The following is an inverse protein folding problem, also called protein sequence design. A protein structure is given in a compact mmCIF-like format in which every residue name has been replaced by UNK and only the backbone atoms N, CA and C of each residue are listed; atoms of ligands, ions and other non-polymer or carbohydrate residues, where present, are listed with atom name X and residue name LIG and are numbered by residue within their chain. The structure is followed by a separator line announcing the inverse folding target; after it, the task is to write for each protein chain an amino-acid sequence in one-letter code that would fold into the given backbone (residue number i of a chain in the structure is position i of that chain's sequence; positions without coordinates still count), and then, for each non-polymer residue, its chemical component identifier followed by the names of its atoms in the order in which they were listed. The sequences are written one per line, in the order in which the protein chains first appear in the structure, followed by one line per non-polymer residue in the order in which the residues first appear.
data_IF_806049767842
#
_entry.id   IF_806049767842
#
_cell.length_a   1.000
_cell.length_b   1.000
_cell.length_c   1.000
_cell.angle_alpha   90.00
_cell.angle_beta   90.00
_cell.angle_gamma   90.00
#
_symmetry.space_group_name_H-M   'P 1'
#
loop_
_entity.id
_entity.type
_entity.pdbx_description
1 polymer ?
#
# COMPACT_ATOMS: atom_id res chain seq x y z
N UNK A 1 -18.99 7.27 6.29
CA UNK A 1 -19.26 6.12 6.03
C UNK A 1 -19.48 5.23 7.21
N UNK A 2 -19.41 5.89 8.75
CA UNK A 2 -19.28 4.89 9.46
C UNK A 2 -21.09 4.64 10.02
N UNK A 3 -21.97 4.77 9.61
CA UNK A 3 -23.63 4.80 10.25
C UNK A 3 -24.04 3.18 10.10
N UNK A 4 -23.25 2.15 9.46
CA UNK A 4 -24.11 0.86 8.86
C UNK A 4 -23.14 -0.33 9.67
N UNK A 5 -21.55 -0.03 10.77
CA UNK A 5 -20.76 -1.05 10.75
C UNK A 5 -21.21 -1.21 11.82
N UNK A 6 -21.22 -3.00 12.00
CA UNK A 6 -21.50 -3.77 13.38
C UNK A 6 -20.11 -3.29 14.28
N UNK A 7 -20.34 -3.72 15.41
CA UNK A 7 -19.20 -3.50 16.92
C UNK A 7 -17.74 -4.05 16.33
N UNK A 8 -17.81 -5.44 15.99
CA UNK A 8 -16.98 -6.31 15.13
C UNK A 8 -16.00 -5.26 13.92
N UNK A 9 -16.87 -4.78 13.41
CA UNK A 9 -16.41 -3.91 11.99
C UNK A 9 -16.04 -2.71 12.22
N UNK A 10 -16.01 -2.10 13.30
CA UNK A 10 -15.64 -0.66 13.98
C UNK A 10 -14.34 -1.16 14.58
N UNK A 11 -14.55 -2.14 15.73
CA UNK A 11 -13.08 -2.24 16.20
C UNK A 11 -12.04 -2.88 14.89
N UNK A 12 -12.48 -3.35 14.30
CA UNK A 12 -11.59 -3.72 12.45
C UNK A 12 -11.03 -2.41 11.95
N UNK A 13 -11.63 -1.36 11.90
CA UNK A 13 -11.25 -0.26 10.56
C UNK A 13 -10.49 0.72 12.22
N UNK A 14 -10.95 0.65 13.66
CA UNK A 14 -10.63 1.46 14.40
C UNK A 14 -8.69 0.54 14.43
N UNK A 15 -8.35 -0.71 14.53
CA UNK A 15 -7.56 -1.52 15.25
C UNK A 15 -6.58 -1.17 13.25
N UNK A 16 -6.77 -1.08 12.57
CA UNK A 16 -6.26 -1.02 10.58
C UNK A 16 -5.97 0.51 10.84
N UNK A 17 -6.45 1.31 11.46
CA UNK A 17 -6.40 2.78 11.63
C UNK A 17 -5.12 3.37 12.43
N UNK A 18 -5.19 2.53 13.91
CA UNK A 18 -4.24 2.26 14.37
C UNK A 18 -2.70 1.80 14.12
N UNK A 19 -3.22 0.38 13.09
CA UNK A 19 -1.97 -0.05 12.66
C UNK A 19 -1.52 1.32 11.67
N UNK A 20 -1.49 1.44 10.42
CA UNK A 20 -1.54 2.32 9.55
C UNK A 20 -0.90 3.35 10.54
N UNK A 21 -1.58 4.27 11.20
CA UNK A 21 -1.00 5.27 12.29
C UNK A 21 -0.03 4.89 12.73
N UNK A 22 0.39 4.04 13.06
CA UNK A 22 1.97 3.32 13.90
C UNK A 22 2.88 3.43 12.36
N UNK A 23 2.55 2.79 11.73
CA UNK A 23 3.64 2.58 10.56
C UNK A 23 4.21 4.16 9.83
N UNK A 24 2.69 4.82 10.06
CA UNK A 24 3.49 6.35 9.29
C UNK A 24 4.52 7.24 10.49
N UNK A 25 4.01 6.58 11.35
CA UNK A 25 5.03 7.78 12.63
C UNK A 25 6.26 7.06 12.90
N UNK A 26 6.95 5.29 12.14
CA UNK A 26 7.12 4.28 12.23
C UNK A 26 7.56 4.36 13.98
N UNK A 27 6.62 3.65 14.33
CA UNK A 27 6.30 2.98 15.58
C UNK A 27 6.31 1.39 15.64
N UNK A 28 7.55 1.04 15.63
CA UNK A 28 7.56 -0.67 15.22
C UNK A 28 6.57 -1.37 16.20
N UNK A 29 6.48 -1.08 17.70
CA UNK A 29 6.16 -1.86 18.75
C UNK A 29 4.86 -1.63 18.77
N UNK A 30 4.28 -0.67 18.13
CA UNK A 30 2.37 -0.36 18.17
C UNK A 30 2.31 -1.26 16.82
N UNK A 31 2.79 -1.09 15.55
CA UNK A 31 2.53 -2.00 14.28
C UNK A 31 2.75 -2.94 14.74
N UNK A 32 3.87 -3.85 15.33
CA UNK A 32 3.82 -5.46 15.59
C UNK A 32 2.92 -5.47 16.81
N UNK A 33 2.37 -4.96 18.04
CA UNK A 33 1.26 -4.98 18.80
C UNK A 33 -0.25 -5.27 18.31
N UNK A 34 -0.48 -4.57 16.73
CA UNK A 34 -1.70 -4.54 16.30
C UNK A 34 -2.04 -6.21 15.66
N UNK A 35 -0.93 -6.62 15.13
CA UNK A 35 -0.46 -7.80 14.31
C UNK A 35 -0.87 -9.14 15.26
N UNK A 36 -1.41 -10.34 15.09
CA UNK A 36 -1.36 -11.80 15.73
C UNK A 36 -0.25 -12.49 15.76
N UNK A 37 0.26 -13.36 16.45
CA UNK A 37 0.82 -14.22 16.71
C UNK A 37 1.73 -14.84 15.48
N UNK A 38 1.08 -14.86 14.34
CA UNK A 38 1.55 -15.84 13.14
C UNK A 38 1.51 -14.68 11.59
N UNK A 39 1.69 -13.48 11.94
CA UNK A 39 1.34 -12.68 11.11
C UNK A 39 1.84 -12.96 9.25
N UNK A 40 1.57 -12.44 8.42
CA UNK A 40 2.11 -11.81 7.17
C UNK A 40 1.83 -10.59 6.42
N UNK A 41 3.25 -10.35 5.74
CA UNK A 41 3.06 -8.77 5.12
C UNK A 41 3.47 -9.03 3.12
N UNK A 42 2.57 -9.02 2.39
CA UNK A 42 3.04 -9.11 0.96
C UNK A 42 2.51 -7.84 0.09
N UNK A 43 3.84 -6.86 -0.28
CA UNK A 43 3.50 -6.22 -0.97
C UNK A 43 3.60 -6.95 -2.48
N UNK A 44 2.97 -7.20 -3.14
CA UNK A 44 3.27 -8.73 -4.29
C UNK A 44 3.60 -8.59 -5.67
N UNK A 45 3.40 -7.51 -6.28
CA UNK A 45 4.12 -6.97 -7.49
C UNK A 45 5.74 -6.93 -7.29
N UNK A 46 6.44 -7.31 -6.12
CA UNK A 46 8.03 -7.06 -5.90
C UNK A 46 8.22 -8.34 -4.82
N UNK A 47 7.46 -8.57 -4.06
CA UNK A 47 7.23 -9.96 -3.27
C UNK A 47 8.11 -9.32 -2.17
N UNK A 48 7.99 -8.00 -1.40
CA UNK A 48 8.42 -7.89 -0.70
C UNK A 48 7.34 -7.98 0.60
N UNK A 49 8.23 -8.28 1.70
CA UNK A 49 7.66 -8.22 3.08
C UNK A 49 8.17 -9.12 4.22
N UNK A 50 7.42 -10.40 4.93
CA UNK A 50 7.90 -11.15 5.90
C UNK A 50 6.86 -11.96 6.41
N UNK A 51 7.27 -12.87 6.56
CA UNK A 51 6.18 -14.40 7.66
C UNK A 51 6.44 -14.20 8.99
N UNK A 52 5.16 -14.52 10.08
CA UNK A 52 5.69 -14.85 11.60
C UNK A 52 6.10 -13.41 11.81
N UNK A 53 5.94 -13.46 13.05
CA UNK A 53 6.09 -12.11 13.83
C UNK A 53 7.68 -11.83 13.71
N UNK A 54 9.08 -12.61 13.61
CA UNK A 54 10.09 -12.34 12.70
C UNK A 54 10.15 -12.08 12.07
N UNK A 55 9.82 -12.47 11.04
CA UNK A 55 10.22 -12.21 9.62
C UNK A 55 9.48 -10.94 9.78
N UNK A 56 7.92 -10.50 9.71
CA UNK A 56 7.25 -9.33 9.05
C UNK A 56 7.75 -8.10 10.00
N UNK A 57 8.29 -8.24 11.42
CA UNK A 57 9.39 -7.32 12.25
C UNK A 57 10.56 -7.03 12.33
N UNK A 58 11.49 -8.01 11.13
CA UNK A 58 12.85 -7.54 10.12
C UNK A 58 12.27 -6.80 9.22
N UNK A 59 11.24 -6.88 8.05
CA UNK A 59 10.82 -6.25 7.16
C UNK A 59 10.58 -4.93 7.76
N UNK A 60 9.87 -4.66 9.00
CA UNK A 60 9.43 -2.95 9.26
C UNK A 60 11.06 -2.10 9.81
N UNK A 61 11.21 -3.04 10.34
CA UNK A 61 12.58 -2.44 11.26
C UNK A 61 13.47 -2.27 9.83
N UNK A 62 13.50 -2.68 8.88
CA UNK A 62 14.85 -2.27 7.94
C UNK A 62 14.05 -1.51 6.92
N UNK A 63 13.03 -2.07 6.68
CA UNK A 63 12.35 -1.17 5.26
C UNK A 63 11.57 0.04 5.26
N UNK A 64 10.62 0.13 6.39
CA UNK A 64 9.57 0.51 6.34
C UNK A 64 9.86 1.97 7.63
N UNK A 65 10.41 1.48 9.17
CA UNK A 65 10.62 2.96 9.82
C UNK A 65 11.49 4.05 8.72
N UNK A 66 10.67 5.23 8.70
CA UNK A 66 11.50 6.30 8.48
C UNK A 66 11.88 6.01 7.01
N UNK A 67 11.45 5.00 6.32
CA UNK A 67 12.05 4.94 5.12
C UNK A 67 10.49 4.82 3.71
N UNK A 68 9.11 4.63 4.30
CA UNK A 68 8.30 3.85 3.74
C UNK A 68 7.43 4.71 2.61
N UNK A 69 7.90 5.98 2.90
CA UNK A 69 6.99 6.93 1.82
C UNK A 69 8.27 8.36 1.52
N UNK A 70 8.55 9.18 0.21
CA UNK A 70 8.81 10.03 0.54
C UNK A 70 8.19 11.41 1.01
N UNK A 71 9.23 12.31 1.50
CA UNK A 71 8.63 13.69 2.43
C UNK A 71 7.52 14.37 1.62
N UNK A 72 7.12 14.48 0.49
CA UNK A 72 5.75 14.87 0.03
C UNK A 72 4.80 13.57 -0.57
N UNK A 73 4.41 12.43 0.19
CA UNK A 73 3.88 11.75 0.00
C UNK A 73 2.26 12.06 0.17
N UNK A 74 1.18 12.07 -0.25
CA UNK A 74 -0.27 12.36 -0.62
C UNK A 74 -0.48 10.88 -0.62
N UNK A 75 -1.61 10.71 0.41
CA UNK A 75 -2.73 9.83 0.33
C UNK A 75 -4.21 10.34 0.16
N UNK A 76 -4.91 8.97 -0.55
CA UNK A 76 -6.44 9.30 -0.61
C UNK A 76 -7.37 7.97 -1.02
N UNK A 77 -7.62 7.92 0.40
CA UNK A 77 -8.66 6.49 0.46
C UNK A 77 -9.67 6.40 -0.96
N UNK A 78 -9.78 6.22 -1.56
CA UNK A 78 -10.35 6.04 -3.00
C UNK A 78 -11.92 5.27 -2.03
N UNK A 79 -12.16 4.23 -2.36
CA UNK A 79 -12.98 3.41 -1.26
C UNK A 79 -12.81 2.43 -0.16
N UNK A 80 -13.28 2.10 0.57
CA UNK A 80 -13.09 1.04 1.39
C UNK A 80 -14.34 0.16 1.75
N UNK A 81 -14.07 -1.07 1.72
CA UNK A 81 -15.32 -2.39 1.87
C UNK A 81 -14.19 -3.21 3.37
N UNK A 82 -15.79 -3.39 4.12
CA UNK A 82 -15.49 -3.80 5.32
C UNK A 82 -16.06 -4.83 5.63
N UNK A 83 -15.39 -5.95 5.64
CA UNK A 83 -16.55 -7.68 5.32
C UNK A 83 -16.29 -7.91 6.68
N UNK A 84 -16.33 -9.34 7.29
CA UNK A 84 -16.17 -10.10 8.32
C UNK A 84 -15.53 -9.91 8.96
N UNK A 85 -14.15 -10.54 7.98
CA UNK A 85 -13.01 -10.88 8.68
C UNK A 85 -11.29 -9.98 7.63
N UNK A 86 -12.16 -8.98 6.69
CA UNK A 86 -11.19 -8.59 6.10
C UNK A 86 -11.38 -6.85 5.86
N UNK A 87 -10.56 -5.90 5.52
CA UNK A 87 -10.95 -4.69 5.29
C UNK A 87 -9.95 -5.07 3.54
N UNK A 88 -10.79 -4.57 2.56
CA UNK A 88 -10.34 -4.45 1.70
C UNK A 88 -10.40 -2.22 1.17
N UNK A 89 -9.18 -2.09 1.03
CA UNK A 89 -8.77 -0.13 0.85
C UNK A 89 -8.05 -0.16 -0.20
N UNK A 90 -9.07 0.56 -1.17
CA UNK A 90 -8.57 1.33 -2.59
C UNK A 90 -7.53 2.56 -2.37
N UNK A 91 -6.13 2.92 -2.12
CA UNK A 91 -5.77 3.97 -2.15
C UNK A 91 -4.69 4.80 -3.55
N UNK A 92 -5.05 5.66 -3.84
CA UNK A 92 -4.56 6.72 -4.45
C UNK A 92 -3.25 7.25 -3.53
N UNK A 93 -1.87 6.70 -4.48
CA UNK A 93 -0.64 7.02 -3.76
C UNK A 93 -0.04 8.41 -4.68
N UNK A 94 0.42 9.40 -4.36
CA UNK A 94 1.76 10.41 -5.01
C UNK A 94 2.14 11.08 -4.42
N UNK A 95 3.39 10.76 -4.78
CA UNK A 95 4.50 11.52 -4.26
C UNK A 95 5.74 11.54 -5.54
N UNK A 96 7.29 12.20 -5.04
CA UNK A 96 8.09 12.23 -5.72
C UNK A 96 9.46 11.73 -4.84
N UNK A 97 10.18 10.48 -6.11
CA UNK A 97 11.07 9.63 -5.95
C UNK A 97 12.24 9.60 -5.58
N UNK A 98 12.62 10.98 -4.34
CA UNK A 98 13.48 11.87 -3.86
C UNK A 98 14.35 10.77 -2.86
N UNK A 99 13.85 9.17 -2.66
CA UNK A 99 14.49 8.78 -1.44
C UNK A 99 14.40 7.26 -1.75
N UNK A 100 15.27 6.03 -1.35
CA UNK A 100 14.85 4.92 -1.45
C UNK A 100 13.94 4.43 -1.08
N UNK A 101 12.50 3.31 -1.30
CA UNK A 101 11.60 2.97 -1.62
C UNK A 101 11.72 1.37 -1.82
N UNK A 102 12.17 0.67 -0.66
CA UNK A 102 12.49 -0.79 -0.62
C UNK A 102 10.99 -1.76 -1.01
N UNK A 103 9.99 -1.05 -0.70
CA UNK A 103 9.01 -1.95 -0.83
C UNK A 103 8.01 -1.85 -1.88
N UNK A 104 8.86 -0.52 -2.38
CA UNK A 104 7.98 -0.46 -4.13
C UNK A 104 9.03 -0.79 -5.19
N UNK A 105 10.60 -0.09 -5.25
CA UNK A 105 11.07 -0.38 -6.25
C UNK A 105 12.75 -0.91 -5.49
N UNK A 106 12.78 -1.84 -4.83
CA UNK A 106 13.97 -2.27 -4.42
C UNK A 106 15.01 -2.27 -4.93
N UNK A 107 16.02 -2.20 -4.75
CA UNK A 107 17.23 -1.85 -5.29
C UNK A 107 17.31 -0.72 -6.42
N UNK A 108 16.28 0.48 -6.36
CA UNK A 108 16.23 1.38 -7.50
C UNK A 108 16.78 2.52 -6.66
N UNK A 109 17.73 3.47 -6.84
CA UNK A 109 18.15 4.50 -7.16
C UNK A 109 17.42 5.59 -6.79
N UNK A 110 16.58 6.68 -6.20
CA UNK A 110 16.05 8.19 -6.62
C UNK A 110 16.35 8.56 -8.00
N UNK A 111 15.12 8.52 -8.80
CA UNK A 111 15.07 8.91 -9.96
C UNK A 111 14.54 10.31 -10.45
N UNK A 112 14.14 10.97 -8.94
CA UNK A 112 13.59 12.68 -8.82
C UNK A 112 12.23 12.52 -10.17
N UNK A 113 11.45 11.50 -10.14
CA UNK A 113 10.51 11.49 -11.03
C UNK A 113 9.01 11.46 -10.32
N UNK A 114 7.90 12.23 -10.34
CA UNK A 114 6.82 12.04 -10.07
C UNK A 114 6.12 11.05 -10.05
N UNK A 115 5.54 10.02 -9.44
CA UNK A 115 4.64 8.87 -9.31
C UNK A 115 3.46 8.99 -8.75
N UNK A 116 2.19 9.11 -9.55
CA UNK A 116 1.27 8.44 -9.31
C UNK A 116 0.41 7.38 -9.75
N UNK A 117 -0.08 6.27 -8.30
CA UNK A 117 -0.59 4.73 -8.77
C UNK A 117 -1.75 4.79 -7.60
N UNK A 118 -2.37 4.07 -7.57
CA UNK A 118 -3.56 3.07 -6.99
C UNK A 118 -3.17 1.65 -6.45
N UNK A 119 -3.17 1.63 -5.04
CA UNK A 119 -2.85 0.12 -4.31
C UNK A 119 -4.01 -0.03 -4.20
N UNK A 120 -4.25 -1.82 -4.06
CA UNK A 120 -5.62 -2.01 -3.26
C UNK A 120 -4.60 -2.97 -1.92
N UNK A 121 -5.14 -2.36 -1.50
CA UNK A 121 -4.99 -3.24 0.30
C UNK A 121 -5.68 -4.35 0.97
N UNK A 122 -5.79 -5.20 0.87
CA UNK A 122 -6.63 -6.77 1.70
C UNK A 122 -5.54 -6.46 2.88
N UNK A 123 -6.14 -6.50 3.72
CA UNK A 123 -5.88 -6.54 5.47
C UNK A 123 -6.81 -7.30 6.07
N UNK A 124 -6.40 -8.58 6.77
CA UNK A 124 -7.62 -9.91 7.49
C UNK A 124 -7.47 -10.02 8.67
N UNK A 125 -8.11 -10.01 9.75
CA UNK A 125 -8.59 -10.15 10.88
C UNK A 125 -8.62 -12.00 10.92
N UNK A 126 -7.92 -12.01 12.27
CA UNK A 126 -8.39 -12.98 13.26
C UNK A 126 -7.96 -12.66 14.76
N UNK A 127 -9.34 -13.09 15.76
CA UNK A 127 -9.07 -12.92 16.86
C UNK A 127 -8.55 -12.06 17.35
N UNK A 128 -9.33 -10.82 17.33
CA UNK A 128 -9.25 -9.30 16.80
C UNK A 128 -7.87 -8.56 16.68
N UNK A 129 -7.11 -9.38 15.94
CA UNK A 129 -5.94 -8.62 15.19
C UNK A 129 -5.42 -8.75 14.19
N UNK A 130 -4.51 -8.00 13.50
CA UNK A 130 -4.24 -8.35 11.70
C UNK A 130 -3.49 -9.41 11.52
N UNK A 131 -4.19 -10.34 10.71
CA UNK A 131 -3.54 -11.47 10.21
C UNK A 131 -2.65 -11.57 9.02
N UNK A 132 -2.82 -10.54 8.30
CA UNK A 132 -2.12 -10.43 7.04
C UNK A 132 -2.35 -9.18 6.08
N UNK A 133 -1.43 -8.83 5.22
CA UNK A 133 -1.88 -7.62 4.87
C UNK A 133 -0.93 -7.95 3.09
N UNK A 134 -2.19 -8.07 2.37
CA UNK A 134 -1.49 -8.34 0.89
C UNK A 134 -2.02 -6.88 0.20
N UNK A 135 -0.50 -6.42 -0.79
CA UNK A 135 -0.79 -5.01 -1.27
C UNK A 135 -0.47 -5.19 -3.07
N UNK A 136 -1.66 -4.69 -3.62
CA UNK A 136 -1.41 -4.89 -5.26
C UNK A 136 -1.22 -3.71 -5.52
N UNK A 137 -0.55 -3.38 -6.79
CA UNK A 137 -0.16 -2.47 -7.59
C UNK A 137 0.18 -2.88 -9.15
N UNK A 138 0.06 -2.07 -9.82
CA UNK A 138 0.48 -1.97 -11.20
C UNK A 138 2.18 -1.56 -11.36
N UNK A 139 2.70 -2.34 -11.08
CA UNK A 139 4.40 -2.52 -11.38
C UNK A 139 5.03 -1.55 -12.58
N UNK A 140 4.11 -2.19 -13.73
CA UNK A 140 4.95 -2.21 -15.18
C UNK A 140 4.21 -0.25 -15.09
N UNK A 141 2.96 0.09 -14.47
CA UNK A 141 2.66 1.57 -14.56
C UNK A 141 3.39 2.56 -13.91
N UNK A 142 4.11 1.99 -12.45
CA UNK A 142 5.58 2.75 -11.35
C UNK A 142 6.81 2.30 -13.02
N UNK A 143 7.02 1.48 -13.26
CA UNK A 143 8.42 1.16 -13.99
C UNK A 143 8.47 2.45 -14.94
N UNK A 144 7.02 2.59 -15.45
CA UNK A 144 6.73 3.48 -16.97
C UNK A 144 7.36 5.21 -15.97
N UNK A 145 6.61 5.38 -15.22
CA UNK A 145 6.74 6.32 -14.52
C UNK A 145 7.95 6.75 -14.16
N UNK A 146 8.75 6.11 -13.76
CA UNK A 146 10.45 5.91 -12.72
C UNK A 146 11.10 6.17 -14.06
N UNK A 147 10.86 5.81 -15.31
CA UNK A 147 11.85 6.10 -16.24
C UNK A 147 12.46 4.30 -16.69
N UNK A 148 12.16 2.97 -15.98
CA UNK A 148 13.00 2.25 -15.90
C UNK A 148 12.26 1.19 -16.91
N UNK A 149 11.06 1.13 -17.50
CA UNK A 149 10.22 0.76 -18.46
C UNK A 149 9.77 1.54 -19.70
N UNK A 150 10.33 1.16 -20.92
CA UNK A 150 9.80 2.04 -22.24
C UNK A 150 8.46 1.72 -22.30
N UNK A 151 7.07 2.54 -22.50
CA UNK A 151 5.72 1.71 -22.73
C UNK A 151 6.03 1.60 -24.33
N UNK A 152 6.93 1.67 -25.06
CA UNK A 152 6.56 1.74 -26.99
C UNK A 152 6.29 0.18 -27.00
N UNK A 153 5.26 0.20 -27.57
CA UNK A 153 4.80 -1.16 -28.26
C UNK A 153 4.12 -2.30 -27.01
N UNK A 154 3.96 -2.08 -25.47
CA UNK A 154 3.43 -2.68 -24.50
C UNK A 154 2.12 -1.96 -24.09
N UNK A 155 0.93 -3.14 -23.38
CA UNK A 155 -0.09 -2.73 -23.02
C UNK A 155 -0.29 -2.34 -21.89
N UNK A 156 0.48 -1.20 -21.34
CA UNK A 156 1.10 -0.76 -20.14
C UNK A 156 0.57 1.10 -19.74
N UNK A 157 0.86 2.03 -18.66
CA UNK A 157 -0.03 3.24 -18.74
C UNK A 157 0.97 3.77 -17.85
N UNK A 158 1.00 4.89 -17.50
CA UNK A 158 1.54 5.42 -16.85
C UNK A 158 0.78 6.36 -15.38
N UNK A 159 0.85 7.08 -14.90
CA UNK A 159 0.30 7.79 -13.90
C UNK A 159 -1.46 7.77 -14.43
N UNK A 160 -1.99 8.35 -15.90
CA UNK A 160 -3.07 8.27 -16.35
C UNK A 160 -4.02 6.94 -15.82
N UNK A 161 -3.80 5.61 -15.54
CA UNK A 161 -4.47 4.88 -15.25
C UNK A 161 -4.97 5.17 -13.55
N UNK A 162 -4.11 5.83 -12.51
CA UNK A 162 -4.47 6.32 -11.32
C UNK A 162 -5.48 7.28 -11.42
N UNK A 163 -5.23 8.36 -12.20
CA UNK A 163 -6.17 9.55 -12.12
C UNK A 163 -7.51 9.06 -12.81
N UNK A 164 -7.34 8.35 -13.62
CA UNK A 164 -8.73 7.53 -14.32
C UNK A 164 -9.94 6.80 -13.07
N UNK A 165 -8.22 6.18 -12.23
CA UNK A 165 -9.82 5.68 -10.83
C UNK A 165 -10.73 6.80 -10.10
N UNK A 166 -9.76 8.17 -10.35
CA UNK A 166 -9.96 9.10 -9.32
C UNK A 166 -10.69 9.76 -10.23
N UNK A 167 -11.65 10.15 -11.58
CA UNK A 167 -12.07 10.68 -12.36
C UNK A 167 -12.29 9.41 -13.64
N UNK A 168 -13.77 8.99 -13.41
CA UNK A 168 -14.04 8.18 -14.44
C UNK A 168 -14.39 8.63 -15.55
N UNK A 169 -14.28 10.02 -15.86
CA UNK A 169 -14.83 11.08 -16.94
C UNK A 169 -13.75 11.10 -17.97
N UNK A 170 -12.33 11.07 -17.50
CA UNK A 170 -11.19 10.92 -18.39
C UNK A 170 -11.31 9.87 -20.03
N UNK A 171 -10.52 10.37 -20.36
CA UNK A 171 -10.62 8.70 -21.98
C UNK A 171 -10.25 8.50 -21.45
N UNK A 172 -10.46 6.60 -22.19
CA UNK A 172 -9.98 5.17 -22.23
C UNK A 172 -9.06 5.35 -22.96
N UNK A 173 -7.89 4.28 -22.95
CA UNK A 173 -6.83 4.07 -24.18
C UNK A 173 -7.26 3.37 -25.49
N UNK A 174 -6.88 4.35 -26.29
CA UNK A 174 -7.77 3.85 -27.73
C UNK A 174 -7.14 2.49 -28.06
N UNK A 175 -7.76 1.45 -28.40
CA UNK A 175 -7.21 0.41 -29.20
C UNK A 175 -6.65 0.07 -30.38
#
# INVERSE_FOLDING_TARGET
MAENLTKQQQEMVELFQKHVGAEMNGDLETTMATMNDNPHLNHVPVMAGGVGREGVRHFYENHLVGKFFPPDVEMKTVSSTVGYTQIVEEIYISFTHTVPIDWLLPGVAPTGKHVEMVVAVIVGFKDGKISHEHIYWDQAGVLVQVGLLDPKGLPVCGAESARKVLDPSLPARVM
#
